data_IF_314608444032
#
_entry.id   IF_314608444032
#
_cell.length_a   1.000
_cell.length_b   1.000
_cell.length_c   1.000
_cell.angle_alpha   90.00
_cell.angle_beta   90.00
_cell.angle_gamma   90.00
#
_symmetry.space_group_name_H-M   'P 1'
#
loop_
_entity.id
_entity.type
_entity.pdbx_description
1 polymer ?
2 non-polymer ?
3 water ?
#
# COMPACT_ATOMS: atom_id res chain seq x y z
N UNK A 51 26.17 -38.88 -22.53
CA UNK A 51 25.21 -39.72 -21.75
C UNK A 51 24.92 -39.13 -20.36
N UNK A 52 24.64 -37.83 -20.31
CA UNK A 52 24.39 -37.14 -19.05
C UNK A 52 22.90 -36.79 -18.88
N UNK A 53 22.24 -37.56 -18.05
CA UNK A 53 20.82 -37.40 -17.84
C UNK A 53 20.62 -36.44 -16.67
N UNK A 54 19.60 -35.60 -16.80
CA UNK A 54 19.26 -34.65 -15.76
C UNK A 54 18.16 -35.22 -14.84
N UNK A 55 18.42 -35.15 -13.54
CA UNK A 55 17.44 -35.54 -12.51
C UNK A 55 16.89 -34.16 -12.05
N UNK A 56 15.72 -33.78 -12.56
CA UNK A 56 15.17 -32.44 -12.28
C UNK A 56 14.73 -32.19 -10.85
N UNK A 57 15.29 -31.19 -10.16
CA UNK A 57 14.86 -30.90 -8.77
C UNK A 57 13.49 -30.32 -8.89
N UNK A 58 12.76 -30.37 -7.80
CA UNK A 58 11.43 -29.74 -7.75
C UNK A 58 11.55 -28.42 -7.01
N UNK A 59 10.90 -27.35 -7.47
CA UNK A 59 11.00 -26.08 -6.74
C UNK A 59 10.26 -26.26 -5.47
N UNK A 60 10.65 -25.42 -4.52
CA UNK A 60 10.01 -25.36 -3.22
C UNK A 60 8.52 -25.04 -3.37
N UNK A 61 7.76 -25.49 -2.38
CA UNK A 61 6.34 -25.35 -2.36
C UNK A 61 6.03 -23.98 -1.70
N UNK A 62 4.95 -23.35 -2.15
CA UNK A 62 4.51 -22.07 -1.59
C UNK A 62 3.18 -22.33 -0.90
N UNK A 63 3.14 -22.12 0.43
CA UNK A 63 1.96 -22.27 1.24
C UNK A 63 1.37 -20.93 1.62
N UNK A 64 0.06 -20.87 1.80
CA UNK A 64 -0.55 -19.65 2.29
C UNK A 64 -0.53 -19.75 3.86
N UNK A 65 -1.08 -18.76 4.57
CA UNK A 65 -1.00 -18.72 6.03
C UNK A 65 -1.73 -19.87 6.74
N UNK A 66 -2.74 -20.48 6.10
CA UNK A 66 -3.48 -21.60 6.69
C UNK A 66 -2.92 -22.93 6.19
N UNK A 67 -1.83 -22.89 5.41
CA UNK A 67 -1.27 -24.12 4.91
C UNK A 67 -1.80 -24.60 3.57
N UNK A 68 -2.73 -23.89 2.94
CA UNK A 68 -3.13 -24.30 1.63
C UNK A 68 -1.93 -24.17 0.65
N UNK A 69 -1.84 -25.13 -0.25
CA UNK A 69 -0.78 -25.17 -1.25
C UNK A 69 -1.20 -24.20 -2.35
N UNK A 70 -0.31 -23.24 -2.64
CA UNK A 70 -0.64 -22.26 -3.64
C UNK A 70 0.09 -22.65 -4.89
N UNK A 71 1.32 -23.14 -4.71
CA UNK A 71 2.12 -23.59 -5.82
C UNK A 71 2.99 -24.77 -5.44
N UNK A 73 5.50 -28.05 -7.41
CA UNK A 73 6.15 -28.58 -8.62
C UNK A 73 5.91 -30.06 -8.71
N UNK A 74 5.72 -30.47 -9.95
CA UNK A 74 5.31 -31.79 -10.34
C UNK A 74 6.11 -32.24 -11.56
N UNK A 75 6.31 -33.55 -11.70
CA UNK A 75 7.06 -34.10 -12.81
C UNK A 75 6.14 -34.42 -13.99
N UNK A 76 4.85 -34.14 -13.81
CA UNK A 76 3.86 -34.40 -14.85
C UNK A 76 4.15 -33.58 -16.10
N UNK A 77 5.25 -32.84 -16.08
CA UNK A 77 5.64 -32.00 -17.22
C UNK A 77 6.51 -32.78 -18.20
N UNK A 148 10.98 -35.25 -20.35
CA UNK A 148 11.00 -34.97 -18.89
C UNK A 148 11.24 -33.54 -18.48
N UNK A 149 10.37 -33.05 -17.61
CA UNK A 149 10.44 -31.70 -17.13
C UNK A 149 9.63 -31.65 -15.81
N UNK A 150 9.56 -30.48 -15.19
CA UNK A 150 8.74 -30.25 -14.00
C UNK A 150 7.85 -29.06 -14.33
N UNK A 151 6.70 -28.97 -13.72
CA UNK A 151 5.91 -27.75 -13.91
C UNK A 151 5.23 -27.42 -12.64
N UNK A 152 4.93 -26.15 -12.43
CA UNK A 152 4.16 -25.73 -11.31
C UNK A 152 2.71 -25.93 -11.60
N UNK A 153 1.99 -26.22 -10.54
CA UNK A 153 0.58 -26.35 -10.59
C UNK A 153 0.09 -25.38 -9.51
N UNK A 154 -0.90 -24.60 -9.90
CA UNK A 154 -1.54 -23.59 -9.08
C UNK A 154 -2.95 -24.03 -8.86
N UNK A 155 -3.14 -24.65 -7.61
CA UNK A 155 -4.47 -25.20 -7.44
C UNK A 155 -5.64 -24.25 -7.40
N UNK A 156 -5.44 -22.98 -7.08
CA UNK A 156 -6.58 -22.11 -6.95
C UNK A 156 -6.74 -21.34 -8.20
N UNK A 157 -6.06 -21.80 -9.21
CA UNK A 157 -6.09 -21.18 -10.53
C UNK A 157 -5.46 -19.81 -10.54
N UNK A 158 -6.20 -18.83 -11.04
CA UNK A 158 -5.75 -17.44 -11.17
C UNK A 158 -5.75 -16.60 -9.93
N UNK A 159 -6.22 -17.19 -8.83
CA UNK A 159 -6.31 -16.47 -7.58
C UNK A 159 -4.94 -16.25 -6.97
N UNK A 160 -4.54 -15.01 -6.82
CA UNK A 160 -3.27 -14.74 -6.19
C UNK A 160 -2.07 -14.97 -7.07
N UNK A 161 -2.32 -15.29 -8.35
CA UNK A 161 -1.18 -15.57 -9.23
C UNK A 161 -0.34 -14.31 -9.48
N UNK A 162 -0.95 -13.14 -9.37
CA UNK A 162 -0.25 -11.90 -9.49
C UNK A 162 0.85 -11.81 -8.41
N UNK A 163 0.55 -12.28 -7.22
CA UNK A 163 1.51 -12.26 -6.10
C UNK A 163 2.43 -13.43 -6.31
N UNK A 164 1.89 -14.59 -6.61
CA UNK A 164 2.73 -15.76 -6.80
C UNK A 164 3.75 -15.64 -7.92
N UNK A 165 3.33 -15.10 -9.05
CA UNK A 165 4.20 -14.98 -10.23
C UNK A 165 4.12 -16.26 -11.02
N UNK A 166 4.79 -16.32 -12.16
CA UNK A 166 4.77 -17.57 -12.93
C UNK A 166 6.16 -18.02 -13.10
N UNK A 167 6.28 -19.27 -13.46
CA UNK A 167 7.55 -19.94 -13.69
C UNK A 167 7.56 -20.23 -15.18
N UNK A 168 8.64 -19.89 -15.87
CA UNK A 168 8.69 -20.22 -17.30
C UNK A 168 9.12 -21.65 -17.58
N UNK A 169 9.19 -22.00 -18.88
CA UNK A 169 9.59 -23.32 -19.40
C UNK A 169 10.94 -23.81 -18.92
N UNK A 170 11.87 -22.89 -18.70
CA UNK A 170 13.17 -23.27 -18.11
C UNK A 170 13.01 -23.41 -16.63
N UNK A 171 11.79 -23.45 -16.15
CA UNK A 171 11.53 -23.55 -14.73
C UNK A 171 12.20 -22.45 -13.91
N UNK A 172 12.32 -21.22 -14.46
CA UNK A 172 12.87 -20.13 -13.68
C UNK A 172 11.68 -19.25 -13.29
N UNK A 173 11.72 -18.65 -12.10
CA UNK A 173 10.66 -17.80 -11.66
C UNK A 173 10.75 -16.57 -12.53
N UNK A 174 9.63 -16.17 -13.09
CA UNK A 174 9.61 -15.05 -14.03
C UNK A 174 8.94 -13.79 -13.54
N UNK A 175 8.12 -13.85 -12.49
CA UNK A 175 7.50 -12.63 -11.95
C UNK A 175 7.07 -12.93 -10.52
N UNK A 176 6.63 -11.93 -9.80
CA UNK A 176 6.14 -12.16 -8.45
C UNK A 176 7.13 -12.78 -7.50
N UNK A 177 6.61 -13.57 -6.59
CA UNK A 177 7.42 -14.24 -5.54
C UNK A 177 8.28 -15.40 -6.11
N UNK A 178 7.78 -16.01 -7.18
CA UNK A 178 8.56 -17.05 -7.86
C UNK A 178 9.90 -16.49 -8.28
N UNK A 179 9.89 -15.23 -8.75
CA UNK A 179 11.09 -14.55 -9.15
C UNK A 179 11.85 -14.01 -7.94
N UNK A 180 11.15 -13.33 -7.08
CA UNK A 180 11.80 -12.68 -5.92
C UNK A 180 12.59 -13.68 -5.06
N UNK A 181 12.01 -14.84 -4.84
CA UNK A 181 12.65 -15.87 -4.03
C UNK A 181 13.10 -17.08 -4.89
N UNK A 182 13.51 -16.80 -6.12
CA UNK A 182 13.82 -17.91 -7.02
C UNK A 182 15.02 -18.69 -6.54
N UNK A 183 16.05 -18.03 -6.00
CA UNK A 183 17.26 -18.76 -5.58
C UNK A 183 17.01 -19.66 -4.41
N UNK A 184 16.02 -19.34 -3.58
CA UNK A 184 15.72 -20.29 -2.54
C UNK A 184 14.66 -21.27 -3.01
N UNK A 185 13.74 -20.86 -3.87
CA UNK A 185 12.67 -21.81 -4.36
C UNK A 185 13.20 -22.85 -5.38
N UNK A 186 14.18 -22.43 -6.17
CA UNK A 186 14.79 -23.32 -7.20
C UNK A 186 15.74 -24.26 -6.51
N UNK A 187 15.72 -25.51 -6.88
CA UNK A 187 16.66 -26.34 -6.20
C UNK A 187 17.79 -26.38 -7.14
N UNK A 188 18.51 -27.48 -7.07
CA UNK A 188 19.63 -27.73 -7.92
C UNK A 188 19.41 -29.09 -8.53
N UNK A 189 19.41 -29.14 -9.85
CA UNK A 189 19.20 -30.40 -10.50
C UNK A 189 20.29 -31.42 -10.22
N UNK A 190 19.92 -32.70 -10.38
CA UNK A 190 20.85 -33.82 -10.24
C UNK A 190 21.30 -34.24 -11.63
N UNK A 191 22.23 -35.19 -11.70
CA UNK A 191 22.71 -35.70 -12.97
C UNK A 191 23.12 -37.15 -12.90
N UNK A 193 25.32 -39.35 -15.12
CA UNK A 193 26.33 -39.24 -16.19
C UNK A 193 26.55 -40.55 -17.00
N UNK A 208 28.89 -44.29 -14.67
CA UNK A 208 28.59 -44.78 -13.34
C UNK A 208 28.52 -43.73 -12.24
N UNK A 209 28.05 -42.51 -12.52
CA UNK A 209 28.04 -41.49 -11.47
C UNK A 209 26.84 -40.57 -11.38
N UNK A 210 26.32 -40.47 -10.17
CA UNK A 210 25.04 -39.86 -9.95
C UNK A 210 25.15 -38.86 -8.84
N UNK A 211 24.55 -37.71 -9.06
CA UNK A 211 24.52 -36.69 -8.06
C UNK A 211 23.08 -36.28 -7.85
N UNK A 212 22.76 -36.02 -6.60
CA UNK A 212 21.40 -35.79 -6.21
C UNK A 212 20.85 -34.44 -6.59
N UNK A 213 19.55 -34.41 -6.89
CA UNK A 213 18.87 -33.17 -7.12
C UNK A 213 18.59 -32.63 -5.71
N UNK A 214 18.74 -31.32 -5.50
CA UNK A 214 18.38 -30.75 -4.18
C UNK A 214 17.12 -29.94 -4.53
N UNK A 215 15.98 -30.33 -3.99
CA UNK A 215 14.73 -29.59 -4.26
C UNK A 215 14.77 -28.22 -3.57
N UNK A 216 13.98 -27.29 -4.07
CA UNK A 216 14.01 -25.98 -3.48
C UNK A 216 13.38 -25.99 -2.10
N UNK A 217 13.56 -24.89 -1.38
CA UNK A 217 13.01 -24.74 -0.05
C UNK A 217 11.59 -24.21 -0.06
N UNK A 218 10.76 -24.77 0.79
CA UNK A 218 9.37 -24.34 0.93
C UNK A 218 9.28 -22.96 1.52
N UNK A 219 8.23 -22.26 1.15
CA UNK A 219 8.02 -20.91 1.60
C UNK A 219 6.59 -20.81 2.11
N UNK A 220 6.41 -20.17 3.26
CA UNK A 220 5.06 -19.93 3.78
C UNK A 220 4.78 -18.45 3.73
N UNK A 221 3.67 -18.09 3.13
CA UNK A 221 3.27 -16.71 3.01
C UNK A 221 2.20 -16.28 3.98
N UNK A 222 2.14 -14.99 4.20
CA UNK A 222 1.13 -14.37 5.05
C UNK A 222 -0.23 -14.31 4.39
N UNK A 223 -0.29 -14.56 3.10
CA UNK A 223 -1.54 -14.48 2.37
C UNK A 223 -2.63 -15.42 2.80
N UNK A 224 -3.89 -14.96 2.86
CA UNK A 224 -5.03 -15.85 3.18
C UNK A 224 -5.69 -15.97 1.84
N UNK A 225 -5.61 -17.14 1.26
CA UNK A 225 -6.05 -17.31 -0.12
C UNK A 225 -7.51 -17.01 -0.34
N UNK A 226 -8.35 -17.33 0.62
CA UNK A 226 -9.78 -17.00 0.46
C UNK A 226 -10.00 -15.46 0.50
N UNK A 227 -9.21 -14.75 1.29
CA UNK A 227 -9.30 -13.31 1.34
C UNK A 227 -8.72 -12.70 0.07
N UNK A 228 -7.80 -13.40 -0.53
CA UNK A 228 -7.19 -12.93 -1.76
C UNK A 228 -8.23 -12.99 -2.85
N UNK A 229 -9.05 -14.01 -2.84
CA UNK A 229 -10.08 -14.15 -3.87
C UNK A 229 -11.13 -13.05 -3.80
N UNK A 230 -11.54 -12.72 -2.59
CA UNK A 230 -12.47 -11.62 -2.37
C UNK A 230 -11.83 -10.31 -2.78
N UNK A 231 -10.56 -10.10 -2.41
CA UNK A 231 -9.90 -8.85 -2.79
C UNK A 231 -9.95 -8.68 -4.30
N UNK A 232 -9.70 -9.77 -5.02
CA UNK A 232 -9.69 -9.70 -6.47
C UNK A 232 -11.03 -9.45 -7.07
N UNK A 233 -12.04 -10.11 -6.55
CA UNK A 233 -13.34 -9.93 -7.12
C UNK A 233 -13.93 -8.59 -6.77
N UNK A 234 -13.70 -8.12 -5.54
CA UNK A 234 -14.18 -6.81 -5.13
C UNK A 234 -13.47 -5.68 -5.85
N UNK A 235 -12.16 -5.81 -6.05
CA UNK A 235 -11.46 -4.78 -6.80
C UNK A 235 -12.00 -4.80 -8.25
N UNK A 236 -12.15 -5.97 -8.84
CA UNK A 236 -12.67 -6.02 -10.24
C UNK A 236 -14.05 -5.35 -10.36
N UNK A 237 -14.93 -5.66 -9.41
CA UNK A 237 -16.30 -5.08 -9.41
C UNK A 237 -16.27 -3.57 -9.20
N UNK A 238 -15.34 -3.10 -8.36
CA UNK A 238 -15.24 -1.68 -8.10
C UNK A 238 -14.78 -0.91 -9.32
N UNK A 239 -13.73 -1.43 -9.97
CA UNK A 239 -13.21 -0.82 -11.17
C UNK A 239 -14.33 -0.65 -12.15
N UNK A 240 -15.13 -1.68 -12.31
CA UNK A 240 -16.31 -1.63 -13.19
C UNK A 240 -17.34 -0.58 -12.72
N UNK A 241 -17.81 -0.68 -11.47
CA UNK A 241 -18.85 0.24 -10.92
C UNK A 241 -18.47 1.69 -10.89
N UNK A 242 -17.20 2.00 -10.62
CA UNK A 242 -16.76 3.39 -10.50
C UNK A 242 -16.00 3.90 -11.72
N UNK A 243 -15.96 3.07 -12.78
CA UNK A 243 -15.38 3.49 -14.04
C UNK A 243 -13.92 3.95 -13.81
N UNK A 244 -13.11 3.11 -13.21
CA UNK A 244 -11.73 3.47 -12.95
C UNK A 244 -11.09 3.04 -14.24
N UNK A 245 -10.76 4.00 -15.10
CA UNK A 245 -10.19 3.67 -16.41
C UNK A 245 -8.79 3.08 -16.36
N UNK A 246 -8.05 3.31 -15.29
CA UNK A 246 -6.78 2.69 -15.22
C UNK A 246 -6.68 1.75 -14.05
N UNK A 247 -7.79 1.05 -13.75
CA UNK A 247 -7.78 0.02 -12.70
C UNK A 247 -7.66 0.50 -11.25
N UNK A 248 -6.91 -0.21 -10.43
CA UNK A 248 -6.73 0.16 -9.01
C UNK A 248 -6.04 -0.93 -8.26
N UNK A 249 -6.06 -0.82 -6.95
CA UNK A 249 -5.36 -1.75 -6.08
C UNK A 249 -6.08 -1.92 -4.80
N UNK A 250 -5.78 -3.01 -4.11
CA UNK A 250 -6.38 -3.26 -2.83
C UNK A 250 -5.42 -4.07 -1.97
N UNK A 252 -4.81 -5.79 2.25
CA UNK A 252 -5.20 -5.92 3.64
C UNK A 252 -3.91 -6.39 4.30
N UNK A 254 -1.49 -6.54 8.28
CA UNK A 254 -1.43 -6.47 9.69
C UNK A 254 -0.46 -5.33 9.95
N UNK A 255 -0.95 -4.25 10.58
CA UNK A 255 -0.13 -3.11 10.86
C UNK A 255 0.91 -3.33 11.95
N UNK A 256 0.82 -4.41 12.72
CA UNK A 256 1.82 -4.65 13.74
C UNK A 256 2.95 -5.58 13.29
N UNK A 257 2.66 -6.62 12.55
CA UNK A 257 3.71 -7.51 12.09
C UNK A 257 4.19 -7.19 10.66
N UNK A 258 3.39 -6.44 9.91
CA UNK A 258 3.68 -6.12 8.53
C UNK A 258 3.23 -7.17 7.53
N UNK A 259 2.71 -8.30 7.99
CA UNK A 259 2.27 -9.39 7.08
C UNK A 259 1.11 -8.97 6.22
N UNK A 260 1.14 -9.32 4.93
CA UNK A 260 0.08 -8.98 3.97
C UNK A 260 -0.89 -10.12 3.78
N UNK A 261 -2.13 -9.86 4.16
CA UNK A 261 -3.13 -10.88 4.06
C UNK A 261 -3.65 -11.04 2.67
N UNK A 262 -3.72 -9.95 1.95
CA UNK A 262 -4.20 -9.94 0.55
C UNK A 262 -3.75 -8.70 -0.17
N UNK A 263 -3.56 -8.80 -1.48
CA UNK A 263 -3.16 -7.65 -2.25
C UNK A 263 -3.37 -7.89 -3.71
N UNK A 264 -3.87 -6.88 -4.42
CA UNK A 264 -4.08 -7.02 -5.84
C UNK A 264 -4.16 -5.69 -6.56
N UNK A 265 -3.84 -5.73 -7.85
CA UNK A 265 -3.93 -4.61 -8.75
C UNK A 265 -4.72 -5.07 -9.98
N UNK A 266 -5.44 -4.16 -10.58
CA UNK A 266 -6.22 -4.42 -11.75
C UNK A 266 -5.53 -3.60 -12.81
N UNK A 267 -5.33 -4.19 -14.02
CA UNK A 267 -5.73 -5.54 -14.45
C UNK A 267 -5.02 -6.69 -13.81
N UNK A 268 -5.74 -7.81 -13.72
CA UNK A 268 -5.25 -9.02 -13.14
C UNK A 268 -4.89 -9.92 -14.27
N UNK A 269 -3.97 -10.84 -14.05
CA UNK A 269 -3.65 -11.75 -15.18
C UNK A 269 -4.36 -13.11 -15.13
N UNK A 270 -4.32 -13.85 -16.24
CA UNK A 270 -4.87 -15.22 -16.29
C UNK A 270 -4.11 -16.10 -17.28
N UNK A 271 -4.12 -17.41 -17.00
CA UNK A 271 -3.44 -18.40 -17.85
C UNK A 271 -1.95 -18.04 -17.86
N UNK A 277 -1.01 -14.20 -21.79
CA UNK A 277 -0.83 -13.38 -20.54
C UNK A 277 -0.15 -12.04 -20.80
N UNK A 278 -0.76 -10.95 -20.34
CA UNK A 278 -0.21 -9.61 -20.55
C UNK A 278 0.80 -9.27 -19.47
N UNK A 279 2.07 -9.09 -19.86
CA UNK A 279 3.12 -8.83 -18.88
C UNK A 279 2.86 -7.70 -17.91
N UNK A 280 2.18 -6.63 -18.34
CA UNK A 280 1.86 -5.57 -17.43
C UNK A 280 0.91 -5.95 -16.29
N UNK A 281 0.12 -7.00 -16.45
CA UNK A 281 -0.80 -7.40 -15.35
C UNK A 281 -0.07 -8.14 -14.22
N UNK A 282 1.19 -8.52 -14.45
CA UNK A 282 2.02 -9.22 -13.48
C UNK A 282 2.64 -8.36 -12.38
N UNK A 283 2.57 -7.05 -12.54
CA UNK A 283 3.06 -6.17 -11.53
C UNK A 283 1.98 -5.93 -10.48
N UNK A 284 2.38 -5.54 -9.28
CA UNK A 284 1.44 -5.05 -8.29
C UNK A 284 1.62 -3.55 -8.40
N UNK A 285 0.60 -2.87 -8.84
CA UNK A 285 0.70 -1.42 -8.99
C UNK A 285 1.10 -0.71 -7.70
N UNK A 286 0.58 -1.17 -6.56
CA UNK A 286 0.98 -0.58 -5.25
C UNK A 286 2.44 -0.42 -4.99
N UNK A 287 3.19 -1.31 -5.56
CA UNK A 287 4.66 -1.40 -5.44
C UNK A 287 5.44 -0.74 -6.53
N UNK A 288 5.01 -1.01 -7.75
CA UNK A 288 5.75 -0.52 -8.86
C UNK A 288 5.20 0.66 -9.59
N UNK A 289 4.00 1.15 -9.34
CA UNK A 289 3.58 2.38 -10.04
C UNK A 289 3.60 3.53 -9.04
N UNK A 290 3.80 4.73 -9.53
CA UNK A 290 3.88 5.92 -8.67
C UNK A 290 2.79 6.88 -9.09
N UNK A 291 2.32 7.61 -8.08
CA UNK A 291 1.22 8.52 -8.21
C UNK A 291 1.49 9.70 -7.32
N UNK A 292 0.81 10.81 -7.59
CA UNK A 292 0.84 11.98 -6.67
C UNK A 292 -0.19 11.53 -5.64
N UNK A 293 0.24 11.33 -4.37
CA UNK A 293 -0.61 10.74 -3.38
C UNK A 293 -1.79 11.59 -3.00
N UNK A 294 -1.66 12.90 -3.01
CA UNK A 294 -2.85 13.64 -2.65
C UNK A 294 -3.18 13.56 -1.16
N UNK A 295 -4.46 13.75 -0.86
CA UNK A 295 -4.92 13.95 0.51
C UNK A 295 -4.70 12.85 1.51
N UNK A 296 -4.50 11.62 1.04
CA UNK A 296 -4.21 10.54 1.98
C UNK A 296 -2.83 10.85 2.69
N UNK A 297 -2.04 11.74 2.12
CA UNK A 297 -0.76 12.08 2.69
C UNK A 297 -0.91 12.99 3.95
N UNK A 298 -2.10 13.60 4.15
CA UNK A 298 -2.25 14.57 5.23
C UNK A 298 -2.03 13.97 6.62
N UNK A 299 -2.13 12.66 6.75
CA UNK A 299 -1.87 11.97 8.03
C UNK A 299 -0.37 12.07 8.37
N UNK A 300 0.47 12.08 7.33
CA UNK A 300 1.91 12.24 7.51
C UNK A 300 2.22 13.67 7.95
N UNK A 301 1.67 14.64 7.24
CA UNK A 301 1.88 16.03 7.59
C UNK A 301 1.43 16.32 9.01
N UNK A 302 0.26 15.82 9.42
CA UNK A 302 -0.18 16.15 10.79
C UNK A 302 0.64 15.39 11.80
N UNK A 303 0.98 14.15 11.50
CA UNK A 303 1.87 13.42 12.40
C UNK A 303 3.19 14.14 12.69
N UNK A 304 3.81 14.68 11.66
CA UNK A 304 5.05 15.40 11.82
C UNK A 304 4.94 16.61 12.74
N UNK A 305 3.88 17.41 12.57
CA UNK A 305 3.65 18.56 13.37
C UNK A 305 3.39 18.18 14.82
N UNK A 306 2.55 17.21 15.00
CA UNK A 306 2.18 16.79 16.33
C UNK A 306 3.40 16.17 17.01
N UNK A 307 4.12 15.33 16.29
CA UNK A 307 5.25 14.69 16.91
C UNK A 307 6.31 15.71 17.21
N UNK A 308 6.34 16.83 16.50
CA UNK A 308 7.31 17.88 16.85
C UNK A 308 6.73 18.87 17.89
N UNK A 309 5.52 18.61 18.35
CA UNK A 309 4.86 19.42 19.41
C UNK A 309 4.61 20.86 18.95
N UNK A 310 4.16 20.97 17.71
CA UNK A 310 3.90 22.25 17.14
C UNK A 310 2.43 22.57 17.14
N UNK A 311 1.60 21.57 17.37
CA UNK A 311 0.17 21.75 17.52
C UNK A 311 -0.39 20.44 17.94
N UNK A 312 -1.66 20.44 18.30
CA UNK A 312 -2.35 19.14 18.63
C UNK A 312 -3.71 19.15 17.89
N UNK A 313 -4.52 18.07 18.01
CA UNK A 313 -5.81 17.95 17.32
C UNK A 313 -6.76 19.13 17.51
N UNK A 314 -6.75 19.72 18.70
CA UNK A 314 -7.66 20.81 18.97
C UNK A 314 -7.14 22.17 18.69
N UNK A 315 -5.86 22.26 18.28
CA UNK A 315 -5.26 23.55 17.91
C UNK A 315 -6.06 24.16 16.80
N UNK A 316 -6.49 25.42 17.04
CA UNK A 316 -7.35 26.13 16.13
C UNK A 316 -6.78 27.33 15.48
N UNK A 317 -6.90 27.39 14.13
CA UNK A 317 -6.33 28.45 13.28
C UNK A 317 -7.35 29.04 12.33
N UNK A 318 -7.15 30.31 12.02
CA UNK A 318 -8.04 31.01 11.11
C UNK A 318 -7.56 30.68 9.68
N UNK A 319 -8.30 29.83 8.99
CA UNK A 319 -7.85 29.37 7.67
C UNK A 319 -8.53 30.16 6.53
N UNK A 320 -7.73 30.86 5.68
CA UNK A 320 -8.35 31.59 4.58
C UNK A 320 -8.96 30.70 3.53
N UNK A 321 -9.65 31.30 2.56
CA UNK A 321 -10.30 30.50 1.49
C UNK A 321 -9.28 30.01 0.57
N UNK A 322 -8.18 30.75 0.47
CA UNK A 322 -7.11 30.36 -0.41
C UNK A 322 -5.84 30.84 0.19
N UNK A 323 -4.71 30.27 -0.23
CA UNK A 323 -3.40 30.69 0.24
C UNK A 323 -2.43 30.66 -0.93
N UNK A 324 -1.56 31.66 -1.03
CA UNK A 324 -0.54 31.71 -2.08
C UNK A 324 0.65 30.84 -1.60
N UNK A 325 1.00 29.84 -2.39
CA UNK A 325 2.18 28.98 -2.10
C UNK A 325 3.07 29.07 -3.32
N UNK A 326 4.24 29.66 -3.16
CA UNK A 326 5.12 29.89 -4.29
C UNK A 326 4.32 30.88 -5.14
N UNK A 327 4.10 30.56 -6.42
CA UNK A 327 3.37 31.48 -7.30
C UNK A 327 2.01 31.01 -7.76
N UNK A 328 1.45 30.04 -7.05
CA UNK A 328 0.14 29.48 -7.34
C UNK A 328 -0.67 29.51 -6.07
N UNK A 329 -1.99 29.52 -6.20
CA UNK A 329 -2.82 29.60 -5.03
C UNK A 329 -3.32 28.20 -4.65
N UNK A 330 -3.49 27.94 -3.36
CA UNK A 330 -4.03 26.66 -2.92
C UNK A 330 -5.45 27.03 -2.52
N UNK A 331 -6.39 26.15 -2.84
CA UNK A 331 -7.79 26.33 -2.53
C UNK A 331 -8.43 25.01 -2.09
N UNK A 332 -9.57 25.14 -1.43
CA UNK A 332 -10.41 24.04 -1.01
C UNK A 332 -11.72 24.11 -1.90
N UNK A 333 -12.22 22.96 -2.36
CA UNK A 333 -13.53 22.87 -3.08
C UNK A 333 -14.64 22.85 -1.97
N UNK A 334 -15.20 24.01 -1.64
CA UNK A 334 -16.10 24.11 -0.48
C UNK A 334 -17.11 25.24 -0.58
N UNK A 335 -17.82 25.49 0.52
CA UNK A 335 -18.93 26.47 0.50
C UNK A 335 -18.61 27.87 0.99
N UNK A 336 -17.64 27.96 1.88
CA UNK A 336 -17.30 29.21 2.52
C UNK A 336 -16.73 30.19 1.52
N UNK A 337 -16.84 31.47 1.85
CA UNK A 337 -16.31 32.54 1.06
C UNK A 337 -15.49 33.39 2.03
N UNK A 338 -15.25 32.84 3.21
CA UNK A 338 -14.51 33.55 4.19
C UNK A 338 -13.71 32.51 4.93
N UNK A 339 -12.74 33.04 5.66
CA UNK A 339 -11.86 32.27 6.49
C UNK A 339 -12.71 31.52 7.54
N UNK A 341 -12.38 29.27 11.21
CA UNK A 341 -11.55 28.83 12.32
C UNK A 341 -11.66 27.33 12.29
N UNK A 343 -9.91 23.58 13.71
CA UNK A 343 -8.91 22.85 14.49
C UNK A 343 -8.15 21.96 13.48
N UNK A 344 -7.00 21.44 13.87
CA UNK A 344 -6.22 20.55 13.05
C UNK A 344 -7.12 19.34 12.77
N UNK A 345 -7.83 18.88 13.79
CA UNK A 345 -8.83 17.78 13.62
C UNK A 345 -9.82 18.13 12.49
N UNK A 346 -10.33 19.31 12.50
CA UNK A 346 -11.26 19.72 11.43
C UNK A 346 -10.61 19.76 10.04
N UNK A 348 -8.41 17.91 8.89
CA UNK A 348 -8.40 16.54 8.47
C UNK A 348 -9.80 15.97 8.16
N UNK A 349 -10.77 16.30 8.98
CA UNK A 349 -12.13 15.84 8.80
C UNK A 349 -12.64 16.20 7.41
N UNK A 350 -12.56 17.47 7.08
CA UNK A 350 -12.94 17.96 5.77
C UNK A 350 -11.87 17.93 4.67
N UNK A 351 -10.67 17.52 5.01
CA UNK A 351 -9.58 17.47 4.07
C UNK A 351 -9.30 18.81 3.46
N UNK A 352 -8.96 19.75 4.29
CA UNK A 352 -8.58 21.11 3.76
C UNK A 352 -7.12 21.20 3.29
N UNK A 353 -6.94 21.39 2.00
CA UNK A 353 -5.62 21.62 1.47
C UNK A 353 -5.04 22.90 1.98
N UNK A 354 -5.86 23.94 2.04
CA UNK A 354 -5.38 25.20 2.53
C UNK A 354 -4.84 25.11 3.96
N UNK A 355 -5.55 24.40 4.81
CA UNK A 355 -5.15 24.26 6.21
C UNK A 355 -3.81 23.52 6.28
N UNK A 357 -1.45 23.33 4.02
CA UNK A 357 -0.32 24.19 3.52
C UNK A 357 -0.02 25.24 4.57
N UNK A 358 -1.04 25.74 5.24
CA UNK A 358 -0.85 26.70 6.28
C UNK A 358 0.00 26.08 7.40
N UNK A 359 -0.36 24.86 7.76
CA UNK A 359 0.36 24.20 8.87
C UNK A 359 1.82 24.03 8.53
N UNK A 360 2.09 23.55 7.33
CA UNK A 360 3.48 23.33 6.93
C UNK A 360 4.22 24.61 6.78
N UNK A 361 3.59 25.62 6.22
CA UNK A 361 4.36 26.83 5.96
C UNK A 361 4.54 27.72 7.20
N UNK A 362 3.54 27.82 8.05
CA UNK A 362 3.62 28.70 9.21
C UNK A 362 4.10 28.03 10.48
N UNK A 363 3.91 26.73 10.61
CA UNK A 363 4.29 26.07 11.85
C UNK A 363 5.39 25.05 11.71
N UNK A 364 5.31 24.15 10.73
CA UNK A 364 6.32 23.08 10.65
C UNK A 364 7.61 23.59 10.08
N UNK A 365 7.55 24.18 8.89
CA UNK A 365 8.77 24.68 8.31
C UNK A 365 9.26 23.54 7.44
N UNK A 366 9.98 23.89 6.38
CA UNK A 366 10.44 22.88 5.42
C UNK A 366 11.42 21.90 5.99
N UNK A 367 12.33 22.39 6.81
CA UNK A 367 13.33 21.53 7.42
C UNK A 367 12.72 20.40 8.24
N UNK A 368 11.85 20.72 9.21
CA UNK A 368 11.23 19.66 10.02
C UNK A 368 10.32 18.84 9.16
N UNK A 369 9.73 19.45 8.14
CA UNK A 369 8.86 18.70 7.25
C UNK A 369 9.67 17.67 6.49
N UNK A 370 10.70 18.13 5.81
CA UNK A 370 11.53 17.22 5.04
C UNK A 370 12.17 16.15 5.96
N UNK A 371 12.51 16.49 7.19
CA UNK A 371 13.07 15.44 8.07
C UNK A 371 12.03 14.41 8.41
N UNK A 372 10.78 14.85 8.58
CA UNK A 372 9.74 13.90 8.92
C UNK A 372 9.39 12.97 7.77
N UNK A 373 9.24 13.54 6.58
CA UNK A 373 8.95 12.78 5.37
C UNK A 373 9.95 11.64 5.25
N UNK A 374 11.21 12.01 5.51
CA UNK A 374 12.31 11.08 5.40
C UNK A 374 12.22 10.02 6.48
N UNK A 375 11.92 10.42 7.72
CA UNK A 375 11.81 9.47 8.78
C UNK A 375 10.65 8.51 8.47
N UNK A 376 9.57 9.00 7.85
CA UNK A 376 8.43 8.15 7.50
C UNK A 376 8.69 7.23 6.32
N UNK A 377 9.91 7.29 5.77
CA UNK A 377 10.28 6.42 4.62
C UNK A 377 9.80 6.93 3.24
N UNK A 378 9.30 8.16 3.17
CA UNK A 378 8.76 8.67 1.91
C UNK A 378 9.89 8.91 0.97
N UNK A 379 9.85 8.31 -0.22
CA UNK A 379 10.96 8.42 -1.13
C UNK A 379 12.00 7.33 -0.92
N UNK A 380 11.71 6.32 -0.10
CA UNK A 380 12.63 5.22 0.15
C UNK A 380 11.86 3.95 -0.06
N UNK A 381 12.51 2.92 -0.56
CA UNK A 381 11.80 1.67 -0.75
C UNK A 381 11.37 1.15 0.64
N UNK A 382 10.28 0.44 0.68
CA UNK A 382 9.77 -0.05 1.89
C UNK A 382 10.44 -1.31 2.35
N UNK A 383 11.08 -2.03 1.47
CA UNK A 383 11.68 -3.29 1.85
C UNK A 383 10.74 -4.45 1.55
N UNK A 384 9.57 -4.19 0.96
CA UNK A 384 8.60 -5.27 0.65
C UNK A 384 9.26 -6.35 -0.22
N UNK A 385 8.87 -7.61 -0.02
CA UNK A 385 9.49 -8.67 -0.77
C UNK A 385 8.69 -8.97 -2.04
N UNK A 386 8.80 -8.06 -3.00
CA UNK A 386 8.09 -8.18 -4.25
C UNK A 386 8.88 -7.40 -5.29
N UNK A 387 8.96 -7.92 -6.51
CA UNK A 387 9.83 -7.23 -7.48
C UNK A 387 9.35 -5.88 -7.99
N UNK A 388 10.27 -5.03 -8.42
CA UNK A 388 9.91 -3.78 -9.08
C UNK A 388 9.48 -2.65 -8.20
N UNK A 389 9.91 -2.63 -6.95
CA UNK A 389 9.46 -1.59 -6.03
C UNK A 389 9.99 -0.24 -6.47
N UNK A 390 9.13 0.75 -6.69
CA UNK A 390 9.62 2.06 -7.06
C UNK A 390 10.08 2.87 -5.84
N UNK A 391 11.10 3.66 -5.97
CA UNK A 391 11.52 4.50 -4.87
C UNK A 391 10.67 5.79 -4.83
N UNK A 392 10.15 6.19 -5.99
CA UNK A 392 9.39 7.40 -6.09
C UNK A 392 10.30 8.57 -6.34
N UNK A 393 9.70 9.73 -6.55
CA UNK A 393 10.39 10.94 -6.91
C UNK A 393 9.96 11.97 -5.95
N UNK A 394 10.85 12.22 -5.02
CA UNK A 394 10.58 13.11 -3.88
C UNK A 394 11.80 14.01 -3.73
N UNK A 395 11.55 15.31 -3.75
CA UNK A 395 12.63 16.27 -3.63
C UNK A 395 13.23 16.21 -2.25
N UNK A 396 14.56 16.30 -2.15
CA UNK A 396 15.23 16.38 -0.84
C UNK A 396 15.16 17.86 -0.40
N UNK A 397 15.38 18.11 0.88
CA UNK A 397 15.28 19.47 1.42
C UNK A 397 16.05 20.49 0.61
N UNK A 398 17.31 20.20 0.25
CA UNK A 398 18.11 21.16 -0.50
C UNK A 398 17.58 21.42 -1.90
N UNK A 399 16.64 20.61 -2.39
CA UNK A 399 16.07 20.84 -3.71
C UNK A 399 14.72 21.59 -3.59
N UNK A 400 14.25 21.86 -2.37
CA UNK A 400 12.96 22.53 -2.22
C UNK A 400 13.05 23.91 -2.81
N UNK A 401 11.94 24.34 -3.36
CA UNK A 401 11.86 25.64 -3.86
C UNK A 401 10.71 26.29 -3.14
N UNK A 402 10.36 27.49 -3.58
CA UNK A 402 9.32 28.26 -2.96
C UNK A 402 8.09 27.54 -2.50
N UNK A 403 7.39 26.83 -3.41
CA UNK A 403 6.12 26.16 -3.07
C UNK A 403 6.15 24.69 -2.66
N UNK A 404 7.33 24.10 -2.60
CA UNK A 404 7.47 22.68 -2.40
C UNK A 404 6.86 22.14 -1.11
N UNK A 405 7.26 22.71 0.02
CA UNK A 405 6.77 22.26 1.29
C UNK A 405 5.25 22.38 1.36
N UNK A 406 4.74 23.55 1.05
CA UNK A 406 3.28 23.77 1.12
C UNK A 406 2.47 22.82 0.31
N UNK A 407 2.97 22.52 -0.89
CA UNK A 407 2.29 21.55 -1.76
C UNK A 407 2.40 20.12 -1.26
N UNK A 409 2.61 19.22 1.64
CA UNK A 409 1.80 19.10 2.88
C UNK A 409 0.47 18.47 2.58
N UNK A 410 -0.10 18.73 1.38
CA UNK A 410 -1.36 18.12 1.01
C UNK A 410 -1.20 17.07 -0.05
N UNK A 411 0.01 16.52 -0.09
CA UNK A 411 0.30 15.43 -0.99
C UNK A 411 0.51 15.74 -2.48
N UNK A 412 0.91 16.96 -2.82
CA UNK A 412 1.22 17.35 -4.19
C UNK A 412 2.68 17.65 -4.29
N UNK A 413 3.21 17.54 -5.50
CA UNK A 413 4.63 17.79 -5.75
C UNK A 413 5.61 16.65 -5.47
N UNK A 414 5.09 15.44 -5.29
CA UNK A 414 5.89 14.24 -5.17
C UNK A 414 5.08 13.12 -5.77
N UNK A 415 5.75 12.04 -6.10
CA UNK A 415 5.08 10.90 -6.68
C UNK A 415 5.74 9.70 -6.08
N UNK A 416 4.89 8.84 -5.51
CA UNK A 416 5.34 7.66 -4.82
C UNK A 416 4.36 6.52 -5.01
N UNK A 417 4.82 5.30 -4.78
CA UNK A 417 3.92 4.20 -4.84
C UNK A 417 3.13 4.24 -3.57
N UNK A 418 1.89 3.76 -3.61
CA UNK A 418 1.04 3.78 -2.45
C UNK A 418 1.54 2.89 -1.30
N UNK A 419 2.38 1.90 -1.62
CA UNK A 419 2.95 1.05 -0.60
C UNK A 419 3.77 1.88 0.43
N UNK A 420 4.26 3.04 0.01
CA UNK A 420 4.97 3.91 0.91
C UNK A 420 4.00 4.61 1.87
N UNK A 421 2.82 4.91 1.36
CA UNK A 421 1.80 5.54 2.17
C UNK A 421 1.31 4.54 3.19
N UNK A 422 1.05 3.33 2.71
CA UNK A 422 0.59 2.28 3.57
C UNK A 422 1.59 2.06 4.66
N UNK A 423 2.85 2.01 4.29
CA UNK A 423 3.88 1.76 5.28
C UNK A 423 3.87 2.89 6.31
N UNK A 424 3.76 4.13 5.88
CA UNK A 424 3.72 5.24 6.82
C UNK A 424 2.57 5.10 7.79
N UNK A 425 1.36 4.73 7.28
CA UNK A 425 0.21 4.59 8.15
C UNK A 425 0.42 3.54 9.24
N UNK A 426 1.26 2.53 8.96
CA UNK A 426 1.50 1.54 9.99
C UNK A 426 2.04 2.19 11.26
N UNK A 427 2.87 3.22 11.19
CA UNK A 427 3.36 3.89 12.36
C UNK A 427 2.21 4.45 13.21
N UNK A 428 1.20 5.00 12.55
CA UNK A 428 0.06 5.52 13.31
C UNK A 428 -0.71 4.37 13.92
N UNK A 429 -0.80 3.27 13.20
CA UNK A 429 -1.57 2.13 13.71
C UNK A 429 -0.77 1.21 14.63
N UNK A 430 0.55 1.41 14.75
CA UNK A 430 1.30 0.51 15.58
C UNK A 430 2.12 1.20 16.66
N UNK A 431 1.49 2.19 17.31
CA UNK A 431 2.13 2.90 18.44
C UNK A 431 3.36 3.63 18.05
N UNK A 432 3.40 4.00 16.81
CA UNK A 432 4.50 4.77 16.35
C UNK A 432 5.58 4.04 15.65
N UNK A 433 5.49 2.71 15.64
CA UNK A 433 6.55 1.94 14.99
C UNK A 433 6.12 1.51 13.57
N UNK A 435 6.36 -0.69 10.19
CA UNK A 435 6.81 -2.03 9.89
C UNK A 435 7.07 -2.19 8.43
N UNK A 436 7.62 -3.31 8.03
CA UNK A 436 7.95 -3.56 6.66
C UNK A 436 6.84 -4.44 6.11
N UNK A 437 6.08 -3.96 5.11
CA UNK A 437 5.02 -4.86 4.56
C UNK A 437 5.70 -6.04 3.85
N UNK A 438 5.15 -7.23 3.90
CA UNK A 438 5.83 -8.36 3.34
C UNK A 438 4.96 -9.56 3.24
N UNK A 439 5.35 -10.49 2.40
CA UNK A 439 4.57 -11.65 2.09
C UNK A 439 5.10 -12.92 2.73
N UNK A 441 6.52 -15.28 5.40
CA UNK A 441 6.61 -15.53 6.82
C UNK A 441 7.73 -16.49 7.18
N UNK A 442 7.85 -17.57 6.44
CA UNK A 442 8.90 -18.55 6.69
C UNK A 442 9.48 -19.16 5.45
N UNK A 443 10.78 -19.43 5.55
CA UNK A 443 11.57 -20.10 4.51
C UNK A 443 12.45 -21.17 5.16
N UNK A 444 12.39 -22.37 4.64
CA UNK A 444 13.14 -23.45 5.23
C UNK A 444 12.76 -23.62 6.70
N UNK A 445 11.54 -23.21 7.09
CA UNK A 445 11.13 -23.37 8.50
C UNK A 445 11.82 -22.39 9.45
N UNK A 446 12.39 -21.35 8.87
CA UNK A 446 13.07 -20.29 9.58
C UNK A 446 12.18 -19.01 9.46
N UNK A 447 11.63 -18.59 10.59
CA UNK A 447 10.80 -17.39 10.61
C UNK A 447 11.76 -16.21 10.54
N UNK A 448 11.55 -15.35 9.55
CA UNK A 448 12.42 -14.18 9.30
C UNK A 448 12.03 -12.96 10.17
N UNK A 449 13.01 -12.15 10.62
CA UNK A 449 12.62 -10.91 11.32
C UNK A 449 12.71 -9.78 10.26
N UNK A 450 11.68 -8.96 10.27
CA UNK A 450 11.52 -7.90 9.33
C UNK A 450 11.77 -6.60 10.08
N UNK A 451 12.54 -5.69 9.48
CA UNK A 451 12.90 -4.43 10.14
C UNK A 451 11.71 -3.55 10.51
N UNK A 452 11.82 -2.92 11.67
CA UNK A 452 10.82 -1.97 12.16
C UNK A 452 11.57 -0.66 12.39
N UNK A 453 10.87 0.45 12.51
CA UNK A 453 11.50 1.74 12.72
C UNK A 453 10.59 2.64 13.58
N UNK A 454 11.12 3.27 14.60
CA UNK A 454 10.34 4.15 15.47
C UNK A 454 10.30 5.48 14.78
N UNK A 455 9.12 5.86 14.34
CA UNK A 455 8.98 7.10 13.58
C UNK A 455 8.42 8.23 14.43
N UNK A 456 7.34 7.96 15.13
CA UNK A 456 6.71 8.93 16.02
C UNK A 456 6.44 8.25 17.36
N UNK A 457 6.15 9.02 18.39
CA UNK A 457 5.81 8.42 19.70
C UNK A 457 4.41 7.80 19.66
N UNK A 458 4.09 7.01 20.68
CA UNK A 458 2.79 6.39 20.78
C UNK A 458 1.74 7.44 21.04
N UNK A 459 2.12 8.51 21.75
CA UNK A 459 1.15 9.57 21.99
C UNK A 459 0.75 10.24 20.68
N UNK A 460 1.72 10.58 19.84
CA UNK A 460 1.39 11.15 18.53
C UNK A 460 0.51 10.21 17.73
N UNK A 461 0.84 8.90 17.68
CA UNK A 461 0.06 7.90 17.02
C UNK A 461 -1.36 7.89 17.51
N UNK A 462 -1.55 7.98 18.81
CA UNK A 462 -2.87 8.05 19.38
C UNK A 462 -3.64 9.31 18.99
N UNK A 463 -3.00 10.47 18.96
CA UNK A 463 -3.69 11.69 18.58
C UNK A 463 -4.08 11.57 17.07
N UNK A 464 -3.20 10.99 16.23
CA UNK A 464 -3.53 10.81 14.84
C UNK A 464 -4.70 9.82 14.63
N UNK A 465 -4.70 8.70 15.35
CA UNK A 465 -5.79 7.76 15.24
C UNK A 465 -7.11 8.44 15.64
N UNK A 466 -7.06 9.22 16.72
CA UNK A 466 -8.23 9.96 17.15
C UNK A 466 -8.77 10.84 16.02
N UNK A 469 -10.26 8.78 13.28
CA UNK A 469 -11.56 8.28 13.67
C UNK A 469 -12.65 9.34 13.37
N UNK A 470 -12.34 10.62 13.57
CA UNK A 470 -13.25 11.75 13.28
C UNK A 470 -13.52 11.78 11.81
N UNK A 471 -12.53 11.45 11.01
CA UNK A 471 -12.70 11.45 9.54
C UNK A 471 -13.82 10.49 9.15
N UNK A 472 -13.84 9.34 9.79
CA UNK A 472 -14.76 8.31 9.45
C UNK A 472 -16.08 8.51 10.14
N UNK A 473 -16.05 9.00 11.36
CA UNK A 473 -17.30 9.20 12.04
C UNK A 473 -18.04 10.44 11.61
N UNK A 474 -17.27 11.51 11.39
CA UNK A 474 -17.85 12.80 11.14
C UNK A 474 -17.46 13.46 9.88
N UNK A 475 -16.65 12.82 9.04
CA UNK A 475 -16.20 13.48 7.84
C UNK A 475 -16.35 12.73 6.56
N UNK A 476 -15.34 12.86 5.70
CA UNK A 476 -15.43 12.33 4.36
C UNK A 476 -15.33 10.86 4.31
N UNK A 477 -14.97 10.25 5.41
CA UNK A 477 -14.79 8.83 5.41
C UNK A 477 -16.00 8.08 5.95
N UNK A 478 -17.11 8.76 6.12
CA UNK A 478 -18.26 8.14 6.75
C UNK A 478 -18.76 6.87 6.09
N UNK A 479 -18.66 6.73 4.76
CA UNK A 479 -19.10 5.44 4.17
C UNK A 479 -18.13 4.30 4.39
N UNK A 480 -16.95 4.60 4.90
CA UNK A 480 -15.99 3.52 5.21
C UNK A 480 -16.36 2.89 6.54
N UNK A 481 -17.26 3.51 7.30
CA UNK A 481 -17.67 2.92 8.58
C UNK A 481 -18.24 1.51 8.45
N UNK A 482 -18.03 0.69 9.47
CA UNK A 482 -18.50 -0.69 9.45
C UNK A 482 -19.18 -0.94 10.79
N UNK A 483 -20.47 -1.28 10.71
CA UNK A 483 -21.28 -1.54 11.89
C UNK A 483 -20.59 -2.52 12.83
N UNK A 484 -20.44 -2.14 14.11
CA UNK A 484 -19.80 -2.97 15.15
C UNK A 484 -18.27 -2.81 15.31
N UNK A 485 -17.62 -2.01 14.46
CA UNK A 485 -16.18 -1.85 14.56
C UNK A 485 -15.76 -0.41 14.63
N UNK A 486 -14.54 -0.15 15.04
CA UNK A 486 -14.02 1.22 15.03
C UNK A 486 -13.14 1.29 13.83
N UNK A 487 -13.29 2.33 13.02
CA UNK A 487 -12.47 2.52 11.80
C UNK A 487 -11.87 3.91 11.85
N UNK A 488 -10.55 3.96 11.80
CA UNK A 488 -9.84 5.22 11.75
C UNK A 488 -9.29 5.24 10.31
N UNK A 489 -9.56 6.27 9.55
CA UNK A 489 -9.06 6.29 8.23
C UNK A 489 -9.02 7.65 7.57
N UNK A 490 -8.65 7.64 6.29
CA UNK A 490 -8.54 8.86 5.54
C UNK A 490 -8.77 8.60 4.03
N UNK A 491 -9.57 9.49 3.42
CA UNK A 491 -9.81 9.49 2.02
C UNK A 491 -8.72 10.29 1.32
N UNK A 492 -8.54 10.03 0.05
CA UNK A 492 -7.61 10.75 -0.72
C UNK A 492 -8.06 10.87 -2.16
N UNK A 493 -7.68 12.00 -2.74
CA UNK A 493 -7.82 12.28 -4.10
C UNK A 493 -6.38 12.53 -4.53
N UNK A 494 -5.83 11.65 -5.38
CA UNK A 494 -4.50 11.77 -5.90
C UNK A 494 -4.49 11.89 -7.43
N UNK A 495 -3.32 11.85 -8.06
CA UNK A 495 -3.30 11.98 -9.49
C UNK A 495 -2.34 11.06 -10.18
N UNK A 496 -2.69 10.74 -11.41
CA UNK A 496 -1.81 10.00 -12.27
C UNK A 496 -0.65 10.93 -12.71
N UNK A 497 0.48 10.33 -12.96
CA UNK A 497 1.67 11.13 -13.35
C UNK A 497 2.43 10.48 -14.45
N UNK A 498 3.35 11.23 -15.08
CA UNK A 498 4.24 10.70 -16.07
C UNK A 498 5.17 9.85 -15.21
N UNK A 499 5.23 8.54 -15.49
CA UNK A 499 5.96 7.61 -14.64
C UNK A 499 7.44 7.90 -14.35
N UNK A 500 8.17 8.33 -15.34
CA UNK A 500 9.57 8.56 -15.10
C UNK A 500 9.90 9.92 -14.52
N UNK A 501 8.93 10.85 -14.43
CA UNK A 501 9.21 12.19 -13.87
C UNK A 501 8.39 12.58 -12.64
N UNK A 502 7.29 11.89 -12.38
CA UNK A 502 6.42 12.26 -11.31
C UNK A 502 5.54 13.50 -11.54
N UNK A 503 5.57 14.12 -12.70
CA UNK A 503 4.73 15.30 -12.98
C UNK A 503 3.52 14.94 -13.85
N UNK A 504 2.70 15.92 -14.22
CA UNK A 504 1.52 15.66 -15.03
C UNK A 504 0.89 16.88 -15.56
N UNK A 505 0.01 16.69 -16.53
CA UNK A 505 -0.66 17.79 -17.15
C UNK A 505 -2.12 17.86 -16.77
N UNK A 506 -2.80 18.71 -17.52
CA UNK A 506 -4.22 19.01 -17.32
C UNK A 506 -5.12 17.79 -17.37
N UNK A 507 -4.81 16.81 -18.19
CA UNK A 507 -5.70 15.66 -18.32
C UNK A 507 -5.38 14.45 -17.47
N UNK A 508 -4.60 14.66 -16.44
CA UNK A 508 -4.21 13.56 -15.56
C UNK A 508 -5.48 13.05 -14.88
N UNK A 509 -5.69 11.74 -14.88
CA UNK A 509 -6.83 11.15 -14.20
C UNK A 509 -6.62 11.24 -12.68
N UNK A 510 -7.76 11.34 -11.95
CA UNK A 510 -7.73 11.31 -10.45
C UNK A 510 -7.70 9.91 -9.90
N UNK A 511 -7.10 9.80 -8.73
CA UNK A 511 -6.99 8.52 -8.07
C UNK A 511 -7.79 8.68 -6.80
N UNK A 512 -8.73 7.79 -6.58
CA UNK A 512 -9.55 7.87 -5.37
C UNK A 512 -9.06 6.77 -4.47
N UNK A 513 -8.69 7.14 -3.26
CA UNK A 513 -8.10 6.21 -2.29
C UNK A 513 -8.72 6.31 -0.94
N UNK A 514 -8.70 5.20 -0.24
CA UNK A 514 -9.07 5.20 1.11
C UNK A 514 -8.11 4.24 1.86
N UNK A 515 -7.58 4.67 3.00
CA UNK A 515 -6.73 3.81 3.80
C UNK A 515 -7.34 3.83 5.20
N UNK A 516 -7.69 2.66 5.73
CA UNK A 516 -8.31 2.56 7.07
C UNK A 516 -7.79 1.45 7.95
N UNK A 517 -7.91 1.64 9.25
CA UNK A 517 -7.41 0.73 10.25
C UNK A 517 -8.66 0.29 11.00
N UNK A 518 -8.86 -1.00 11.12
CA UNK A 518 -10.03 -1.55 11.79
C UNK A 518 -9.61 -1.90 13.24
N UNK A 519 -10.43 -1.51 14.24
CA UNK A 519 -10.19 -1.76 15.66
C UNK A 519 -8.74 -1.56 15.92
N UNK A 520 -8.31 -0.29 15.80
CA UNK A 520 -6.93 0.11 15.95
C UNK A 520 -6.27 -0.34 17.26
N UNK A 521 -7.07 -0.49 18.33
CA UNK A 521 -6.56 -0.98 19.59
C UNK A 521 -6.22 -2.47 19.54
N UNK A 522 -6.67 -3.20 18.51
CA UNK A 522 -6.34 -4.65 18.38
C UNK A 522 -5.12 -4.94 17.50
N UNK A 523 -4.68 -3.96 16.69
CA UNK A 523 -3.47 -4.04 15.89
C UNK A 523 -3.45 -5.22 14.93
N UNK A 524 -4.59 -5.52 14.35
CA UNK A 524 -4.66 -6.64 13.48
C UNK A 524 -5.02 -6.34 12.05
N UNK A 525 -5.56 -5.16 11.72
CA UNK A 525 -5.99 -4.95 10.33
C UNK A 525 -6.06 -3.52 9.76
N UNK A 527 -6.54 -1.73 5.76
CA UNK A 527 -6.83 -1.99 4.38
C UNK A 527 -6.73 -0.70 3.58
N UNK A 528 -6.24 -0.88 2.36
CA UNK A 528 -6.09 0.20 1.38
C UNK A 528 -6.84 -0.14 0.12
N UNK A 529 -7.56 0.83 -0.40
CA UNK A 529 -8.32 0.71 -1.62
C UNK A 529 -8.04 1.94 -2.45
N UNK A 530 -7.66 1.72 -3.70
CA UNK A 530 -7.38 2.80 -4.65
C UNK A 530 -8.04 2.50 -5.98
N UNK A 531 -8.56 3.52 -6.64
CA UNK A 531 -9.21 3.44 -7.91
C UNK A 531 -8.58 4.51 -8.74
N UNK A 532 -7.99 4.09 -9.85
CA UNK A 532 -7.21 4.97 -10.73
C UNK A 532 -7.96 5.37 -11.97
N UNK A 533 -7.98 6.68 -12.14
CA UNK A 533 -8.65 7.39 -13.22
C UNK A 533 -10.15 7.22 -13.17
N UNK A 534 -10.70 7.68 -12.05
CA UNK A 534 -12.11 7.70 -11.82
C UNK A 534 -12.56 9.15 -11.55
N UNK A 535 -13.81 9.44 -11.80
CA UNK A 535 -14.33 10.78 -11.58
C UNK A 535 -15.10 10.85 -10.33
N UNK A 536 -15.32 9.71 -9.73
CA UNK A 536 -16.01 9.68 -8.47
C UNK A 536 -15.09 9.87 -7.30
N UNK A 537 -15.60 10.60 -6.30
CA UNK A 537 -14.84 10.96 -5.09
C UNK A 537 -14.57 9.78 -4.25
N UNK A 538 -13.41 9.77 -3.59
CA UNK A 538 -13.05 8.71 -2.65
C UNK A 538 -14.14 8.41 -1.55
N UNK A 539 -14.86 9.44 -1.10
CA UNK A 539 -15.90 9.31 -0.08
C UNK A 539 -17.07 8.43 -0.58
N UNK A 540 -17.29 8.40 -1.90
CA UNK A 540 -18.39 7.63 -2.48
C UNK A 540 -17.87 6.41 -3.19
N UNK A 541 -16.56 6.21 -3.25
CA UNK A 541 -16.09 5.07 -3.99
C UNK A 541 -15.13 4.23 -3.22
N UNK A 542 -13.90 4.69 -3.08
CA UNK A 542 -12.97 3.88 -2.41
C UNK A 542 -13.39 3.59 -0.98
N UNK A 543 -14.00 4.55 -0.31
CA UNK A 543 -14.44 4.34 1.07
C UNK A 543 -15.53 3.28 1.11
N UNK A 544 -16.39 3.23 0.09
CA UNK A 544 -17.47 2.24 0.02
C UNK A 544 -16.93 0.83 -0.17
N UNK A 545 -15.93 0.71 -1.04
CA UNK A 545 -15.29 -0.55 -1.27
C UNK A 545 -14.62 -1.02 0.01
N UNK A 546 -13.96 -0.12 0.70
CA UNK A 546 -13.29 -0.50 1.97
C UNK A 546 -14.28 -1.10 2.99
N UNK A 547 -15.44 -0.47 3.15
CA UNK A 547 -16.39 -0.96 4.15
C UNK A 547 -16.75 -2.40 3.93
N UNK A 548 -16.97 -2.80 2.68
CA UNK A 548 -17.29 -4.18 2.35
C UNK A 548 -16.07 -5.10 2.42
N UNK A 549 -14.93 -4.70 1.86
CA UNK A 549 -13.84 -5.59 1.92
C UNK A 549 -13.19 -5.71 3.32
N UNK A 550 -13.08 -4.63 4.03
CA UNK A 550 -12.44 -4.68 5.35
C UNK A 550 -13.29 -5.53 6.33
N UNK A 551 -14.60 -5.50 6.13
CA UNK A 551 -15.58 -6.29 6.91
C UNK A 551 -15.28 -7.75 6.66
N UNK A 552 -15.24 -8.12 5.37
CA UNK A 552 -14.89 -9.50 4.99
C UNK A 552 -13.51 -9.86 5.48
N UNK A 553 -12.55 -8.94 5.45
CA UNK A 553 -11.25 -9.30 5.97
C UNK A 553 -11.38 -9.58 7.47
N UNK A 554 -12.12 -8.73 8.20
CA UNK A 554 -12.28 -8.91 9.64
C UNK A 554 -13.06 -10.19 10.01
N UNK A 555 -14.03 -10.60 9.20
CA UNK A 555 -14.76 -11.80 9.60
C UNK A 555 -13.77 -12.98 9.40
N UNK A 556 -13.25 -13.10 8.19
CA UNK A 556 -12.29 -14.12 7.85
C UNK A 556 -11.17 -14.24 8.88
N UNK A 557 -10.77 -13.15 9.52
CA UNK A 557 -9.70 -13.23 10.49
C UNK A 557 -10.23 -13.29 11.92
N UNK A 558 -9.36 -13.10 12.90
CA UNK A 558 -9.77 -13.17 14.32
C UNK A 558 -10.89 -12.19 14.73
N UNK A 559 -10.79 -10.98 14.18
CA UNK A 559 -11.55 -9.76 14.52
C UNK A 559 -13.08 -9.91 14.50
N UNK A 560 -13.65 -9.94 15.71
CA UNK A 560 -15.09 -10.14 15.94
C UNK A 560 -16.09 -8.98 16.02
N UNK A 561 -15.77 -7.92 16.77
CA UNK A 561 -16.79 -6.90 17.03
C UNK A 561 -17.82 -6.71 15.91
#
# INVERSE_FOLDING_TARGET
XHHHHHHSSGVDLWSHPQFEKGTENLYFQSNALQIFTAADLSKGAENNRTNDIVLHARRGTIYDRNGNVLAXSVDCKDIYANPSEIKDASTVAQVIASFLGGSPSDYLGDLQQDTTFVYVRRRVDTDTASKIEKALGEKKLKGIYFVNNTKRVYPYGNVGVQILGFVNADNEGASGLEYYYNDILAGTNGHXIVETGAGGTPIAGGTSNITEAQNGQDIVLSIDIELQKKAEEQLTAAVKDFEAKQGGSIXAXNPRTGEIYAAASYPLPDFESDNGVDYESLNLKLVSSIYEPGSVFKVITTSIGVDNNLFGPNSTFNIPTELQVGDNKVTDDDWRTSAXDXSVREXLRRSSNVGXAFLETQLIGDKRFAEGIDKFGIGHTTGIDFPGEATGIVRSLDQYEGPTGGNXAFGQGLAIPFIQVIRAYTAVANKGTXVTPHFXVSKGGQEVSWPTKDVISSSTASAELDXXTTVVKEGTGVRAGIYGYTVAGKTGTGQQVVEETGSYGENSGFVASFCGIVNPSESDLXVYVGLNDTHQLASQSAAVVFSQFAKDAATRLNIQPINP
#
